data_IF_408927126427
#
_entry.id   IF_408927126427
#
_cell.length_a   1.000
_cell.length_b   1.000
_cell.length_c   1.000
_cell.angle_alpha   90.00
_cell.angle_beta   90.00
_cell.angle_gamma   90.00
#
_symmetry.space_group_name_H-M   'P 1'
#
loop_
_entity.id
_entity.type
_entity.pdbx_description
1 polymer ?
#
# COMPACT_ATOMS: atom_id res chain seq x y z
N UNK A 1 22.00 -38.91 10.58
CA UNK A 1 20.69 -37.96 10.70
C UNK A 1 20.73 -36.62 11.65
N UNK A 2 21.81 -36.22 12.63
CA UNK A 2 21.66 -35.72 12.77
C UNK A 2 22.37 -33.93 12.75
N UNK A 3 22.89 -34.36 11.36
CA UNK A 3 23.24 -32.98 10.70
C UNK A 3 22.11 -32.19 10.26
N UNK A 4 21.43 -33.45 9.49
CA UNK A 4 20.19 -33.06 8.70
C UNK A 4 19.00 -32.29 9.82
N UNK A 5 18.98 -33.02 11.02
CA UNK A 5 18.41 -32.26 11.79
C UNK A 5 18.29 -30.91 12.31
N UNK A 6 19.67 -30.48 12.93
CA UNK A 6 20.59 -29.55 12.94
C UNK A 6 20.04 -28.62 11.88
N UNK A 7 20.43 -28.74 10.62
CA UNK A 7 20.09 -27.85 9.35
C UNK A 7 18.71 -27.96 9.20
N UNK A 8 17.75 -28.35 9.19
CA UNK A 8 16.39 -27.94 8.96
C UNK A 8 16.08 -27.37 10.04
N UNK A 9 16.85 -27.20 11.58
CA UNK A 9 16.01 -26.66 12.61
C UNK A 9 16.74 -25.32 12.11
N UNK A 10 17.28 -24.65 11.71
CA UNK A 10 17.90 -23.66 11.52
C UNK A 10 17.61 -22.67 9.69
N UNK A 11 17.58 -23.79 9.08
CA UNK A 11 17.23 -23.25 7.52
C UNK A 11 15.72 -23.39 7.49
N UNK A 12 14.77 -23.63 8.09
CA UNK A 12 13.52 -23.44 8.37
C UNK A 12 12.53 -22.44 9.00
N UNK A 13 13.65 -21.73 9.96
CA UNK A 13 13.28 -20.38 10.67
C UNK A 13 14.09 -19.31 10.00
N UNK A 14 15.43 -19.92 8.78
CA UNK A 14 15.45 -18.25 8.54
C UNK A 14 15.17 -17.81 6.78
N UNK A 15 14.39 -19.43 6.41
CA UNK A 15 14.04 -19.21 5.07
C UNK A 15 12.69 -18.40 5.44
N UNK A 16 11.62 -18.99 6.89
CA UNK A 16 10.48 -18.06 7.48
C UNK A 16 10.82 -16.77 7.07
N UNK A 17 11.90 -16.26 7.78
CA UNK A 17 12.00 -14.91 8.16
C UNK A 17 12.61 -14.39 6.57
N UNK A 18 13.07 -14.87 6.00
CA UNK A 18 13.60 -13.88 4.73
C UNK A 18 12.08 -13.81 3.67
N UNK A 19 10.97 -14.79 3.56
CA UNK A 19 9.92 -14.77 3.06
C UNK A 19 9.32 -13.94 3.83
N UNK A 20 9.32 -13.94 4.96
CA UNK A 20 8.25 -12.48 5.71
C UNK A 20 8.87 -11.22 5.26
N UNK A 21 10.24 -11.15 5.34
CA UNK A 21 10.87 -9.89 4.81
C UNK A 21 10.58 -9.22 3.43
N UNK A 22 10.78 -10.09 2.54
CA UNK A 22 10.49 -10.15 1.53
C UNK A 22 8.90 -9.69 1.05
N UNK A 23 7.76 -10.46 1.61
CA UNK A 23 6.46 -9.65 1.40
C UNK A 23 6.33 -7.94 2.46
N UNK A 24 6.98 -7.99 3.32
CA UNK A 24 7.06 -6.81 4.05
C UNK A 24 7.78 -5.51 2.88
N UNK A 25 8.75 -5.64 2.49
CA UNK A 25 9.30 -4.95 1.40
C UNK A 25 8.44 -4.81 0.29
N UNK A 26 7.94 -5.63 -0.51
CA UNK A 26 7.07 -5.39 -1.30
C UNK A 26 5.80 -4.66 -1.23
N UNK A 27 4.97 -4.81 0.19
CA UNK A 27 3.98 -4.27 0.73
C UNK A 27 4.67 -2.68 0.96
N UNK A 28 5.42 -2.53 1.62
CA UNK A 28 6.54 -0.94 1.09
C UNK A 28 6.33 -0.34 0.21
N UNK A 29 7.04 -1.24 -0.89
CA UNK A 29 7.26 -0.31 -2.29
C UNK A 29 5.78 -0.24 -3.34
N UNK A 30 4.70 -0.75 -2.60
CA UNK A 30 3.09 -0.88 -3.42
C UNK A 30 2.39 0.31 -2.82
N UNK A 31 3.05 0.55 -1.03
CA UNK A 31 2.00 1.40 -0.43
C UNK A 31 2.88 3.24 -1.06
N UNK A 32 4.27 3.02 -0.92
CA UNK A 32 4.75 4.37 -1.68
C UNK A 32 4.50 4.30 -3.20
N UNK A 33 4.64 3.26 -4.24
CA UNK A 33 4.38 3.93 -5.58
C UNK A 33 2.37 4.20 -5.22
N UNK A 34 1.84 3.53 -4.85
CA UNK A 34 0.38 3.84 -4.35
C UNK A 34 0.04 5.23 -4.18
N UNK A 35 0.45 5.87 -3.29
CA UNK A 35 0.89 7.08 -3.21
C UNK A 35 0.93 7.61 -3.76
N UNK A 36 1.86 7.78 -4.36
CA UNK A 36 2.41 8.45 -5.77
C UNK A 36 1.68 8.73 -6.96
N UNK A 37 1.38 7.21 -7.00
CA UNK A 37 0.13 7.38 -8.45
C UNK A 37 -1.00 8.11 -8.14
N UNK A 38 -1.94 8.17 -6.98
CA UNK A 38 -2.89 8.75 -6.61
C UNK A 38 -2.49 10.41 -6.32
N UNK A 39 -1.48 10.77 -5.92
CA UNK A 39 -0.95 12.22 -6.02
C UNK A 39 -0.81 12.66 -7.48
N UNK A 40 -0.52 11.87 -8.38
CA UNK A 40 -0.38 12.34 -9.74
C UNK A 40 -1.93 12.44 -10.50
N UNK A 41 -2.45 11.72 -9.77
CA UNK A 41 -3.94 11.59 -10.59
C UNK A 41 -4.75 13.13 -10.11
N UNK A 42 -4.50 12.94 -8.52
CA UNK A 42 -4.94 14.41 -8.11
C UNK A 42 -4.30 15.57 -8.30
N UNK A 43 -3.29 15.60 -8.82
CA UNK A 43 -2.65 16.97 -9.09
C UNK A 43 -3.21 17.68 -10.50
N UNK A 44 -3.38 16.56 -11.53
CA UNK A 44 -3.91 17.13 -12.78
C UNK A 44 -5.74 17.16 -13.13
N UNK A 45 -5.93 15.82 -12.59
CA UNK A 45 -7.61 16.18 -12.78
C UNK A 45 -8.67 16.66 -11.42
N UNK A 46 -9.28 17.51 -11.82
CA UNK A 46 -10.39 18.19 -10.90
C UNK A 46 -11.39 17.38 -10.62
N UNK A 47 -12.03 17.28 -9.89
CA UNK A 47 -13.23 17.13 -8.83
C UNK A 47 -13.80 15.78 -8.53
N UNK A 48 -14.43 14.98 -8.57
CA UNK A 48 -15.05 14.22 -7.31
C UNK A 48 -14.70 12.46 -8.59
N UNK A 49 -14.30 13.14 -9.79
CA UNK A 49 -13.65 11.78 -11.02
C UNK A 49 -12.30 11.46 -10.27
N UNK A 50 -11.64 12.67 -10.20
CA UNK A 50 -10.27 12.35 -9.34
C UNK A 50 -9.83 11.52 -8.42
N UNK A 51 -10.74 11.50 -7.30
CA UNK A 51 -10.82 10.49 -6.15
C UNK A 51 -11.19 8.91 -6.97
N UNK A 52 -12.14 8.76 -7.43
CA UNK A 52 -12.05 7.48 -8.07
C UNK A 52 -11.13 7.07 -8.90
N UNK A 53 -10.72 7.66 -9.88
CA UNK A 53 -9.58 7.14 -10.75
C UNK A 53 -8.28 7.22 -10.01
N UNK A 54 -8.07 8.00 -8.54
CA UNK A 54 -7.14 7.52 -8.14
C UNK A 54 -7.13 6.83 -7.52
N UNK A 55 -8.34 5.76 -6.78
CA UNK A 55 -8.32 4.70 -5.75
C UNK A 55 -8.35 3.50 -7.29
N UNK A 56 -8.29 3.99 -8.22
CA UNK A 56 -8.09 2.49 -9.26
C UNK A 56 -6.75 2.21 -9.63
N UNK A 57 -6.22 3.40 -9.74
CA UNK A 57 -4.42 3.34 -9.82
C UNK A 57 -3.51 3.15 -8.34
N UNK A 58 -4.69 3.22 -7.04
CA UNK A 58 -4.06 2.66 -6.19
C UNK A 58 -4.13 1.15 -5.91
N UNK A 59 -5.48 0.89 -6.47
CA UNK A 59 -5.81 -0.49 -6.69
C UNK A 59 -4.75 -1.66 -7.13
N UNK A 60 -4.81 -1.05 -8.61
CA UNK A 60 -3.48 -1.51 -9.68
C UNK A 60 -2.27 -1.88 -8.94
N UNK A 61 -1.47 -0.20 -8.36
CA UNK A 61 -0.32 -0.58 -7.71
C UNK A 61 -0.30 -1.21 -6.58
N UNK A 62 -1.29 -1.79 -5.81
CA UNK A 62 -1.12 -2.36 -4.41
C UNK A 62 -1.17 -3.76 -5.41
N UNK A 63 -2.21 -4.36 -6.32
CA UNK A 63 -2.18 -5.48 -6.86
C UNK A 63 -0.80 -5.85 -7.96
N UNK A 64 0.25 -5.32 -8.13
CA UNK A 64 1.52 -5.66 -8.87
C UNK A 64 2.56 -5.95 -7.94
N UNK A 65 2.13 -5.87 -6.67
CA UNK A 65 3.60 -6.23 -5.31
C UNK A 65 2.41 -7.60 -4.92
N UNK A 66 1.33 -7.58 -5.32
CA UNK A 66 0.64 -9.46 -4.34
C UNK A 66 -0.31 -8.94 -3.33
N UNK A 67 -0.31 -7.48 -3.13
CA UNK A 67 -0.77 -6.87 -1.37
C UNK A 67 -2.72 -6.71 -2.01
N UNK A 68 -3.51 -7.60 -1.61
CA UNK A 68 -4.83 -7.25 -1.57
C UNK A 68 -5.40 -6.82 -0.53
N UNK A 69 -6.13 -5.64 -0.72
CA UNK A 69 -6.18 -4.65 0.20
C UNK A 69 -7.49 -3.69 -0.48
N UNK A 70 -8.65 -3.55 0.10
CA UNK A 70 -9.73 -2.76 -0.73
C UNK A 70 -9.06 -1.39 -0.53
N UNK A 71 -9.33 -0.65 -2.15
CA UNK A 71 -9.02 0.69 -2.11
C UNK A 71 -10.14 1.69 -1.81
N UNK A 72 -11.06 1.47 -1.16
CA UNK A 72 -11.99 2.46 -0.25
C UNK A 72 -11.43 2.07 1.12
N UNK A 73 -11.09 1.75 1.65
CA UNK A 73 -10.18 1.95 2.72
C UNK A 73 -8.65 2.12 3.02
N UNK A 74 -7.79 1.26 2.12
CA UNK A 74 -6.90 1.17 1.82
C UNK A 74 -6.72 2.97 1.35
N UNK A 75 -6.61 3.87 1.08
CA UNK A 75 -6.49 5.02 0.56
C UNK A 75 -7.79 5.82 1.87
N UNK A 76 -6.79 6.88 1.85
CA UNK A 76 -7.81 8.72 2.42
C UNK A 76 -6.40 9.41 2.12
N UNK A 77 -8.03 10.72 2.27
CA UNK A 77 -7.41 11.65 1.20
C UNK A 77 -8.21 12.87 2.42
N UNK A 78 -6.83 13.73 2.85
CA UNK A 78 -7.01 14.88 3.87
C UNK A 78 -7.06 15.75 3.15
N UNK A 79 -7.42 16.99 3.14
CA UNK A 79 -7.29 18.54 3.17
C UNK A 79 -6.76 19.09 3.82
N UNK A 80 -5.34 19.74 3.17
CA UNK A 80 -4.51 20.84 4.63
C UNK A 80 -5.52 22.33 4.60
N UNK A 81 -6.46 22.63 3.95
CA UNK A 81 -7.17 23.80 3.87
C UNK A 81 -8.80 23.62 3.16
N UNK A 82 -9.44 24.67 3.66
CA UNK A 82 -10.80 24.82 3.40
C UNK A 82 -11.23 24.83 1.67
N UNK A 83 -10.00 25.17 1.12
CA UNK A 83 -10.61 24.92 -0.42
C UNK A 83 -10.08 23.49 -0.76
N UNK A 84 -9.62 22.91 -0.11
CA UNK A 84 -8.59 21.76 -0.51
C UNK A 84 -7.91 22.13 -1.70
N UNK A 85 -6.77 23.07 -2.12
CA UNK A 85 -5.57 23.27 -2.78
C UNK A 85 -4.25 22.42 -2.45
N UNK A 86 -4.58 22.10 -0.87
CA UNK A 86 -3.03 20.68 -0.81
C UNK A 86 -4.00 19.71 -0.54
N UNK A 87 -3.88 18.54 -0.21
CA UNK A 87 -4.12 17.55 0.66
C UNK A 87 -2.88 16.74 0.63
N UNK A 88 -3.35 15.36 1.75
CA UNK A 88 -2.42 14.87 2.05
C UNK A 88 -2.97 13.30 1.55
N UNK A 89 -2.32 12.36 0.83
CA UNK A 89 -2.81 11.19 0.18
C UNK A 89 -1.99 10.15 1.00
N UNK A 90 -2.65 9.49 2.04
CA UNK A 90 -2.08 8.30 2.84
C UNK A 90 -2.93 7.31 2.21
N UNK A 91 -1.96 5.73 2.31
CA UNK A 91 -2.07 4.98 1.65
C UNK A 91 -1.68 3.86 2.57
N UNK A 92 -2.18 2.52 2.85
CA UNK A 92 -1.95 1.91 3.83
C UNK A 92 -2.86 0.20 3.71
N UNK A 93 -1.73 -0.55 3.95
CA UNK A 93 -1.79 -2.07 3.11
C UNK A 93 -1.28 -2.91 4.16
N UNK A 94 -2.19 -3.44 5.00
CA UNK A 94 -1.94 -4.81 6.00
C UNK A 94 -1.00 -5.99 5.11
N UNK A 95 0.13 -6.46 5.92
CA UNK A 95 0.41 -8.11 5.48
C UNK A 95 0.30 -8.99 6.04
N UNK A 96 0.10 -10.01 5.95
CA UNK A 96 -0.40 -11.26 6.57
C UNK A 96 1.43 -12.04 6.42
N UNK A 97 1.03 -12.55 7.68
CA UNK A 97 2.23 -13.44 7.91
C UNK A 97 2.44 -15.15 7.36
N UNK A 98 3.89 -14.98 6.06
CA UNK A 98 3.80 -16.23 5.56
C UNK A 98 3.12 -17.74 6.32
N UNK A 99 2.52 -18.85 5.70
CA UNK A 99 2.14 -19.77 6.00
C UNK A 99 0.61 -19.82 7.33
N UNK A 100 0.84 -18.93 7.83
CA UNK A 100 -0.23 -18.40 8.88
C UNK A 100 -1.46 -17.91 8.85
N UNK A 101 -1.36 -16.50 7.61
CA UNK A 101 -1.94 -15.43 7.17
C UNK A 101 -3.63 -16.57 6.08
N UNK A 102 -2.85 -17.62 5.79
CA UNK A 102 -3.88 -18.40 5.47
C UNK A 102 -4.27 -19.74 5.77
N UNK A 103 -3.98 -19.77 6.99
CA UNK A 103 -4.49 -20.59 8.39
C UNK A 103 -5.38 -19.42 8.94
N UNK A 104 -5.54 -18.21 8.68
CA UNK A 104 -6.46 -17.56 9.44
C UNK A 104 -6.12 -17.09 10.86
N UNK A 105 -4.39 -16.99 10.81
CA UNK A 105 -3.62 -16.83 12.07
C UNK A 105 -2.68 -15.27 11.72
N UNK A 106 -2.93 -14.67 11.99
CA UNK A 106 -2.12 -13.51 12.30
C UNK A 106 -2.36 -12.92 10.79
N UNK A 107 -3.36 -12.57 10.60
CA UNK A 107 -3.96 -11.44 9.36
C UNK A 107 -3.45 -10.04 9.61
N UNK A 108 -3.22 -9.11 8.80
CA UNK A 108 -2.85 -7.60 8.93
C UNK A 108 -2.19 -7.56 10.25
N UNK A 109 -1.25 -8.10 10.89
CA UNK A 109 -0.30 -8.23 11.84
C UNK A 109 0.72 -7.30 11.51
N UNK A 110 1.44 -6.46 10.29
CA UNK A 110 1.73 -5.25 10.10
C UNK A 110 1.41 -4.88 9.35
N UNK A 111 1.35 -3.09 9.14
CA UNK A 111 0.30 -2.20 9.22
C UNK A 111 1.89 -1.32 8.29
N UNK A 112 1.41 -1.75 6.74
CA UNK A 112 2.67 -0.05 5.88
C UNK A 112 1.52 0.82 5.43
N UNK A 113 2.36 2.02 5.89
CA UNK A 113 1.92 3.38 5.33
C UNK A 113 2.64 4.40 5.37
N UNK A 114 2.07 4.89 3.63
CA UNK A 114 2.91 5.78 2.69
C UNK A 114 1.80 7.00 2.92
N UNK A 115 2.48 8.19 3.44
CA UNK A 115 1.72 9.37 2.97
C UNK A 115 2.87 10.34 1.88
N UNK A 116 2.00 10.91 0.92
CA UNK A 116 2.25 12.08 0.38
C UNK A 116 1.39 13.45 0.31
N UNK A 117 1.90 14.39 0.46
CA UNK A 117 1.09 16.11 0.07
C UNK A 117 1.41 16.05 -1.35
N UNK A 118 -0.06 16.23 -1.63
CA UNK A 118 -0.14 16.63 -3.13
C UNK A 118 -1.41 17.88 -3.16
N UNK A 119 -0.53 19.06 -4.24
CA UNK A 119 -1.24 20.40 -4.96
C UNK A 119 -2.36 19.71 -5.75
N UNK A 120 -3.89 19.99 -5.44
CA UNK A 120 -4.78 19.51 -6.09
C UNK A 120 -4.99 20.88 -7.12
N UNK A 121 -5.38 19.73 -8.36
CA UNK A 121 -5.81 20.34 -9.53
C UNK A 121 -6.94 21.81 -8.92
N UNK A 122 -6.09 23.14 -9.49
CA UNK A 122 -7.86 23.98 -9.28
C UNK A 122 -8.60 24.01 -10.75
N UNK A 123 -9.92 23.82 -9.95
CA UNK A 123 -11.50 23.84 -11.13
C UNK A 123 -10.98 25.55 -11.85
N UNK A 124 -10.06 26.06 -12.15
CA UNK A 124 -9.77 26.80 -13.04
C UNK A 124 -9.42 26.89 -14.72
N UNK A 125 -9.75 25.03 -15.00
CA UNK A 125 -9.07 24.97 -16.32
C UNK A 125 -9.79 24.64 -17.19
N UNK A 126 -11.37 25.37 -17.45
CA UNK A 126 -12.54 25.24 -18.26
C UNK A 126 -12.35 26.03 -19.10
N UNK A 127 -12.02 26.53 -20.27
CA UNK A 127 -11.95 27.39 -21.61
C UNK A 127 -13.46 27.12 -22.06
#
# INVERSE_FOLDING_TARGET
MEFIGWTVLLVVPVVYLLVALAQVQAASFAVASAADAASRILEVEPGDAAVAHARTAVELALSDQGVDADPATAMTVVCADAACSAAVVRVQAGVDLPLLGTAGLGRNVVVMDAARSVTLAGTEGQP
#
